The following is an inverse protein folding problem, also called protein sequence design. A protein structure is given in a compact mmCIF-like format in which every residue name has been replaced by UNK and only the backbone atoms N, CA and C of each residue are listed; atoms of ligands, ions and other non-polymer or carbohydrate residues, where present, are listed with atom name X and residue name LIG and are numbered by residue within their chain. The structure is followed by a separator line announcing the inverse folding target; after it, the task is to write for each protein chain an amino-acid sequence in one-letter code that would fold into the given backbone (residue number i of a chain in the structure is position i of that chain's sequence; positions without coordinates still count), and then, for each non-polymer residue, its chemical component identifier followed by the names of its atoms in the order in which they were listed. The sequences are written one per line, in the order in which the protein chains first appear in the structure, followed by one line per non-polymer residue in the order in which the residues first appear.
data_IF_901523557041
#
_entry.id   IF_901523557041
#
_cell.length_a   1.000
_cell.length_b   1.000
_cell.length_c   1.000
_cell.angle_alpha   90.00
_cell.angle_beta   90.00
_cell.angle_gamma   90.00
#
_symmetry.space_group_name_H-M   'P 1'
#
loop_
_entity.id
_entity.type
_entity.pdbx_description
1 polymer ?
#
# COMPACT_ATOMS: atom_id res chain seq x y z
N UNK A 1 -4.80 -1.63 -2.98
CA UNK A 1 -5.80 -0.70 -2.92
C UNK A 1 -5.34 0.55 -3.98
N UNK A 2 -6.78 0.84 -4.60
CA UNK A 2 -6.70 2.12 -5.42
C UNK A 2 -6.92 3.53 -4.88
N UNK A 3 -6.60 4.88 -5.04
CA UNK A 3 -7.25 6.01 -4.73
C UNK A 3 -7.66 6.71 -6.02
N UNK A 4 -8.51 7.49 -6.27
CA UNK A 4 -8.47 8.54 -6.76
C UNK A 4 -8.75 9.30 -5.85
N UNK A 5 -8.14 10.89 -5.87
CA UNK A 5 -8.03 12.08 -5.43
C UNK A 5 -8.59 13.09 -5.96
N UNK A 6 -9.25 14.37 -5.85
CA UNK A 6 -9.28 15.63 -6.55
C UNK A 6 -7.56 16.28 -6.61
N UNK A 7 -7.76 17.16 -7.02
CA UNK A 7 -6.92 18.30 -7.14
C UNK A 7 -6.13 18.82 -5.49
N UNK A 8 -7.15 18.95 -4.95
CA UNK A 8 -6.67 19.61 -3.38
C UNK A 8 -5.10 18.72 -2.78
N UNK A 9 -5.72 17.76 -2.95
CA UNK A 9 -3.93 16.46 -2.24
C UNK A 9 -4.01 16.26 -1.00
N UNK A 10 -2.79 16.69 -0.42
CA UNK A 10 -3.02 16.38 1.26
C UNK A 10 -2.72 14.81 1.78
N UNK A 11 -2.71 13.88 0.68
CA UNK A 11 -2.21 12.39 0.97
C UNK A 11 -0.62 12.31 1.12
N UNK A 12 -0.17 12.17 2.61
CA UNK A 12 1.22 11.62 3.15
C UNK A 12 1.59 10.07 3.31
N UNK A 13 2.69 10.15 2.55
CA UNK A 13 3.51 9.11 3.23
C UNK A 13 4.41 8.81 4.30
N UNK A 14 4.75 7.88 5.20
CA UNK A 14 6.12 8.04 5.83
C UNK A 14 6.94 6.78 4.97
N UNK A 15 8.32 7.99 5.22
CA UNK A 15 9.09 7.03 5.09
C UNK A 15 10.30 7.50 5.92
N UNK A 16 11.03 6.59 7.09
CA UNK A 16 11.82 6.51 8.02
C UNK A 16 11.31 7.72 8.71
N UNK A 17 11.96 8.73 9.20
CA UNK A 17 11.23 9.81 10.12
C UNK A 17 10.11 11.20 9.49
N UNK A 18 10.16 10.81 8.14
CA UNK A 18 9.90 11.92 7.52
C UNK A 18 8.48 11.17 6.91
N UNK A 19 7.59 12.71 6.52
CA UNK A 19 6.30 12.76 5.73
C UNK A 19 6.63 13.43 4.33
N UNK A 20 6.15 12.68 3.51
CA UNK A 20 6.38 12.83 1.82
C UNK A 20 5.33 13.21 1.57
N UNK A 21 4.62 14.48 1.27
CA UNK A 21 3.53 14.99 0.26
C UNK A 21 3.23 13.89 -0.64
N UNK A 22 2.46 13.12 -1.14
CA UNK A 22 1.93 12.68 -2.77
C UNK A 22 1.35 13.70 -3.35
N UNK A 23 2.05 14.41 -4.93
CA UNK A 23 0.92 15.17 -5.65
C UNK A 23 -0.17 14.61 -5.74
N UNK A 24 -1.11 15.49 -6.03
CA UNK A 24 -2.58 15.53 -6.56
C UNK A 24 -2.67 15.57 -8.21
N UNK A 25 -2.70 14.53 -8.81
CA UNK A 25 -2.87 14.34 -10.24
C UNK A 25 -4.46 14.10 -10.37
N UNK A 26 -5.22 14.83 -11.29
CA UNK A 26 -6.25 15.04 -11.92
C UNK A 26 -6.16 13.43 -13.09
N UNK A 27 -5.60 12.96 -13.44
CA UNK A 27 -5.15 12.48 -14.34
C UNK A 27 -4.62 10.31 -14.03
N UNK A 28 -4.84 10.63 -12.23
CA UNK A 28 -3.75 9.28 -12.03
C UNK A 28 -4.51 8.93 -10.77
N UNK A 29 -4.11 7.94 -11.06
CA UNK A 29 -5.18 6.91 -9.87
C UNK A 29 -3.75 6.25 -8.76
N UNK A 30 -3.90 6.37 -7.23
CA UNK A 30 -2.95 6.27 -6.33
C UNK A 30 -2.48 4.39 -6.01
N UNK A 31 -1.76 3.85 -6.16
CA UNK A 31 -1.35 2.18 -5.94
C UNK A 31 -0.71 2.73 -4.66
N UNK A 32 -1.33 1.52 -3.53
CA UNK A 32 -1.12 1.33 -2.71
C UNK A 32 -1.26 -0.23 -2.15
N UNK A 33 0.09 -0.86 -1.48
CA UNK A 33 0.12 -2.45 -0.94
C UNK A 33 -0.17 -2.75 0.02
N UNK A 34 -1.59 -3.67 -0.04
CA UNK A 34 -1.77 -3.65 1.37
C UNK A 34 -1.19 -5.25 1.71
N UNK A 35 -1.75 -5.36 2.77
CA UNK A 35 -0.69 -6.92 3.66
C UNK A 35 -1.42 -8.19 2.80
N UNK A 36 -2.46 -8.23 2.64
CA UNK A 36 -2.83 -9.71 2.00
C UNK A 36 -2.41 -9.50 0.34
N UNK A 37 -1.82 -8.55 -0.19
CA UNK A 37 -1.00 -8.58 -1.34
C UNK A 37 0.64 -8.99 -1.30
N UNK A 38 1.17 -8.34 -0.01
CA UNK A 38 2.34 -8.87 0.32
C UNK A 38 2.50 -10.36 1.07
N UNK A 39 1.79 -10.81 1.15
CA UNK A 39 1.58 -12.44 1.49
C UNK A 39 1.90 -13.27 0.29
N UNK A 40 0.23 -12.53 -0.24
CA UNK A 40 0.61 -12.84 -1.73
C UNK A 40 1.98 -13.71 -2.47
N UNK A 41 2.11 -12.57 -2.61
CA UNK A 41 4.33 -11.92 -3.23
C UNK A 41 5.43 -12.62 -2.63
N UNK A 42 4.71 -13.42 -1.20
CA UNK A 42 6.16 -14.02 -0.70
C UNK A 42 6.76 -12.69 0.26
N UNK A 43 6.49 -11.48 0.63
CA UNK A 43 6.96 -10.42 1.42
C UNK A 43 7.62 -10.03 0.10
N UNK A 44 7.90 -10.08 -1.03
CA UNK A 44 8.62 -9.63 -2.07
C UNK A 44 8.52 -7.96 -1.95
N UNK A 45 7.26 -7.50 -1.89
CA UNK A 45 7.02 -6.12 -2.01
C UNK A 45 6.72 -5.91 -0.42
N UNK A 46 6.85 -4.91 0.05
CA UNK A 46 6.71 -4.09 1.56
C UNK A 46 5.29 -3.15 1.49
N UNK A 47 4.39 -4.00 2.47
CA UNK A 47 2.86 -3.59 2.76
C UNK A 47 3.78 -2.97 4.27
N UNK A 48 3.11 -1.81 4.19
CA UNK A 48 3.90 -1.11 5.55
C UNK A 48 4.55 0.37 4.85
N UNK A 49 3.54 0.93 4.03
CA UNK A 49 3.99 2.26 4.02
C UNK A 49 2.24 2.69 4.72
N UNK A 50 2.73 3.58 5.96
CA UNK A 50 2.19 4.34 6.64
C UNK A 50 1.36 5.57 5.52
N UNK A 51 0.47 5.77 5.80
CA UNK A 51 -0.18 6.52 4.90
C UNK A 51 -1.17 7.84 6.08
N UNK A 52 -1.03 8.99 5.39
CA UNK A 52 -2.28 9.76 6.09
C UNK A 52 -2.79 11.42 5.34
N UNK A 53 -3.99 10.98 5.37
CA UNK A 53 -4.63 11.90 5.00
C UNK A 53 -4.55 13.30 5.80
N UNK A 54 -3.96 14.45 5.35
CA UNK A 54 -4.29 16.05 6.59
C UNK A 54 -5.27 16.67 5.85
N UNK A 55 -6.09 17.63 6.32
CA UNK A 55 -7.51 18.40 6.12
C UNK A 55 -6.07 19.92 5.59
N UNK A 56 -7.66 20.50 4.39
CA UNK A 56 -6.74 22.02 4.45
C UNK A 56 -8.46 22.65 4.82
N UNK A 57 -7.72 23.95 5.32
CA UNK A 57 -8.63 24.70 6.66
C UNK A 57 -9.83 25.53 5.44
N UNK A 58 -8.78 25.59 4.21
CA UNK A 58 -9.95 26.40 3.48
C UNK A 58 -10.74 25.80 2.10
N UNK A 59 -9.73 24.82 1.68
CA UNK A 59 -10.37 23.52 0.63
C UNK A 59 -10.98 22.17 1.36
N UNK A 60 -12.23 22.12 0.66
CA UNK A 60 -12.74 20.46 1.06
C UNK A 60 -11.95 19.46 -0.18
N UNK A 61 -11.62 18.60 0.44
CA UNK A 61 -11.01 17.59 -0.12
C UNK A 61 -11.94 16.12 -0.73
N UNK A 62 -11.91 15.47 -1.45
CA UNK A 62 -12.77 14.37 -1.97
C UNK A 62 -11.96 13.70 -2.32
N UNK A 63 -11.99 12.19 -1.98
CA UNK A 63 -11.33 11.00 -2.70
C UNK A 63 -12.25 9.85 -2.75
N UNK A 64 -11.81 8.52 -3.67
CA UNK A 64 -12.95 7.56 -3.59
C UNK A 64 -11.77 6.46 -3.51
N UNK A 65 -11.29 5.43 -2.52
CA UNK A 65 -10.85 4.66 -2.27
C UNK A 65 -11.31 3.42 -2.46
N UNK A 66 -10.70 2.49 -3.56
CA UNK A 66 -11.25 0.78 -3.91
C UNK A 66 -10.38 -0.10 -3.70
N UNK A 67 -10.65 -1.00 -2.32
CA UNK A 67 -9.93 -2.16 -1.85
C UNK A 67 -10.55 -3.37 -2.58
N UNK A 68 -9.37 -3.81 -3.65
CA UNK A 68 -8.97 -5.51 -3.83
C UNK A 68 -8.54 -6.14 -2.98
N UNK A 69 -9.83 -6.51 -2.20
CA UNK A 69 -9.32 -7.83 -1.58
C UNK A 69 -9.35 -9.27 -2.10
N UNK A 70 -9.40 -10.39 -1.85
CA UNK A 70 -9.84 -11.97 -2.00
C UNK A 70 -11.26 -11.95 -1.53
N UNK A 71 -12.28 -12.95 -1.73
CA UNK A 71 -13.11 -13.42 -0.66
C UNK A 71 -12.69 -13.61 0.71
N UNK A 72 -13.77 -13.77 1.29
CA UNK A 72 -13.46 -13.67 2.83
C UNK A 72 -13.12 -15.31 3.10
N UNK A 73 -13.69 -16.18 2.41
CA UNK A 73 -13.17 -18.07 2.72
C UNK A 73 -11.59 -18.34 1.40
N UNK A 74 -11.21 -17.30 0.96
CA UNK A 74 -9.92 -17.56 -0.26
C UNK A 74 -8.52 -17.78 0.48
N UNK A 75 -7.80 -18.96 0.46
CA UNK A 75 -6.57 -19.26 1.50
C UNK A 75 -5.61 -18.05 0.34
N UNK A 76 -5.09 -17.28 1.18
CA UNK A 76 -3.95 -16.25 0.36
C UNK A 76 -2.67 -17.09 0.74
N UNK A 77 -2.56 -17.91 -0.42
CA UNK A 77 -0.87 -18.29 -0.78
C UNK A 77 0.04 -17.94 -1.86
N UNK A 78 0.91 -17.85 -1.62
CA UNK A 78 1.88 -17.17 -2.54
C UNK A 78 2.08 -18.39 -3.87
N UNK A 79 2.32 -17.95 -4.81
CA UNK A 79 2.57 -18.59 -6.12
C UNK A 79 3.87 -19.61 -6.00
N UNK A 80 4.25 -20.86 -6.50
CA UNK A 80 5.30 -21.33 -5.79
C UNK A 80 6.72 -21.40 -6.73
N UNK A 81 6.56 -20.07 -8.02
CA UNK A 81 7.17 -19.54 -8.88
C UNK A 81 7.79 -18.46 -7.96
N UNK A 82 7.51 -17.73 -7.09
CA UNK A 82 7.70 -16.85 -5.98
C UNK A 82 8.27 -17.32 -4.98
N UNK A 83 8.27 -18.73 -4.25
CA UNK A 83 9.01 -18.97 -3.44
C UNK A 83 10.18 -19.65 -3.74
N UNK A 84 11.31 -18.43 -3.69
CA UNK A 84 12.15 -18.89 -3.18
C UNK A 84 12.54 -19.67 -2.42
N UNK A 85 13.77 -21.34 -3.01
CA UNK A 85 14.13 -21.82 -1.74
C UNK A 85 15.15 -21.15 -0.91
N UNK A 86 14.92 -20.44 0.54
CA UNK A 86 16.28 -19.73 0.80
C UNK A 86 16.87 -20.89 1.76
N UNK A 87 17.65 -20.79 0.81
CA UNK A 87 19.12 -21.48 1.66
C UNK A 87 19.15 -20.26 2.88
N UNK A 88 19.14 -20.57 3.76
CA UNK A 88 19.68 -19.76 4.94
C UNK A 88 18.88 -20.74 6.04
N UNK A 89 20.01 -21.53 6.36
CA UNK A 89 20.62 -22.48 7.45
C UNK A 89 21.07 -21.11 8.45
N UNK A 90 20.55 -21.48 9.76
CA UNK A 90 21.42 -21.02 11.22
C UNK A 90 20.83 -19.19 11.05
N UNK A 91 19.66 -19.00 11.81
CA UNK A 91 19.74 -17.50 12.52
C UNK A 91 18.78 -17.78 13.28
N UNK A 92 18.21 -19.00 13.74
CA UNK A 92 17.48 -18.95 15.42
C UNK A 92 18.62 -19.92 16.25
N UNK A 93 19.05 -19.06 17.26
CA UNK A 93 19.77 -19.50 18.36
C UNK A 93 19.64 -18.61 19.55
#
# INVERSE_FOLDING_TARGET
MMLHQDHVGGLKISSGNKWLSVPARQDAFGINICDTFMAFCNRRYKSGCIHRAVMDEERKRKSLVYFVSPKEDAVVRSPEDLVVQSSRDGLFS
#
